data_IF_433291409830
#
_entry.id   IF_433291409830
#
_cell.length_a   1.000
_cell.length_b   1.000
_cell.length_c   1.000
_cell.angle_alpha   90.00
_cell.angle_beta   90.00
_cell.angle_gamma   90.00
#
_symmetry.space_group_name_H-M   'P 1'
#
loop_
_entity.id
_entity.type
_entity.pdbx_description
1 polymer ?
#
# COMPACT_ATOMS: atom_id res chain seq x y z
N UNK A 1 2.78 -3.50 9.27
CA UNK A 1 1.26 -2.70 10.48
C UNK A 1 0.03 -4.02 10.51
N UNK A 2 -0.60 -3.57 11.11
CA UNK A 2 -2.12 -4.32 11.06
C UNK A 2 -2.14 -5.62 12.16
N UNK A 3 -0.68 -6.17 12.48
CA UNK A 3 -0.79 -7.14 13.47
C UNK A 3 -1.11 -7.01 14.89
N UNK A 4 -0.03 -5.79 15.53
CA UNK A 4 -0.52 -5.05 17.33
C UNK A 4 -1.67 -4.41 16.74
N UNK A 5 -1.82 -3.82 17.94
CA UNK A 5 -2.45 -2.91 18.31
C UNK A 5 -1.70 -1.09 17.53
N UNK A 6 -3.45 -0.64 16.67
CA UNK A 6 -2.71 0.27 15.79
C UNK A 6 -1.73 1.59 16.24
N UNK A 7 -1.80 1.38 17.96
CA UNK A 7 -1.22 2.53 18.74
C UNK A 7 0.48 2.22 18.23
N UNK A 8 0.91 0.95 18.51
CA UNK A 8 1.46 0.35 18.83
C UNK A 8 2.53 0.52 17.40
N UNK A 9 2.02 -0.14 16.62
CA UNK A 9 2.27 0.04 14.85
C UNK A 9 2.85 1.70 14.86
N UNK A 10 1.47 2.87 15.15
CA UNK A 10 1.84 4.20 14.60
C UNK A 10 3.63 4.48 15.21
N UNK A 11 3.26 4.27 17.00
CA UNK A 11 4.50 4.71 17.49
C UNK A 11 6.06 4.40 16.77
N UNK A 12 6.46 2.58 16.31
CA UNK A 12 7.28 2.23 15.71
C UNK A 12 7.52 3.08 14.48
N UNK A 13 6.02 3.14 13.56
CA UNK A 13 6.00 3.91 12.29
C UNK A 13 7.27 5.33 12.54
N UNK A 14 6.64 6.26 13.43
CA UNK A 14 6.94 6.97 13.71
C UNK A 14 8.54 6.97 14.12
N UNK A 15 9.07 6.25 15.18
CA UNK A 15 10.63 6.22 15.94
C UNK A 15 11.45 5.96 14.94
N UNK A 16 11.26 5.33 13.81
CA UNK A 16 11.48 4.44 12.62
C UNK A 16 11.59 6.02 12.06
N UNK A 17 10.85 6.60 11.28
CA UNK A 17 10.83 7.88 10.99
C UNK A 17 11.94 9.18 11.04
N UNK A 18 11.67 9.08 12.09
CA UNK A 18 12.32 10.10 13.07
C UNK A 18 14.01 9.44 13.59
N UNK A 19 14.35 8.48 13.36
CA UNK A 19 15.33 8.46 13.36
C UNK A 19 16.28 8.05 12.17
N UNK A 20 15.67 8.16 10.88
CA UNK A 20 16.08 7.79 9.65
C UNK A 20 15.98 8.85 9.02
N UNK A 21 16.02 10.19 8.79
CA UNK A 21 15.43 11.25 7.83
C UNK A 21 15.12 11.08 6.44
N UNK A 22 15.98 10.62 5.77
CA UNK A 22 15.51 9.95 4.35
C UNK A 22 15.11 8.54 4.23
N UNK A 23 14.42 8.24 5.02
CA UNK A 23 13.93 6.27 4.91
C UNK A 23 12.43 7.14 4.69
N UNK A 24 12.41 5.65 3.09
CA UNK A 24 10.54 5.85 2.87
C UNK A 24 10.08 4.42 3.50
N UNK A 25 9.43 4.13 3.70
CA UNK A 25 8.29 3.02 4.01
C UNK A 25 7.31 2.57 3.00
N UNK A 26 7.28 1.26 3.08
CA UNK A 26 6.69 0.80 2.68
C UNK A 26 5.55 -0.21 3.76
N UNK A 27 4.34 0.11 4.10
CA UNK A 27 3.67 -0.20 5.20
C UNK A 27 2.76 -1.17 4.51
N UNK A 28 1.90 -2.24 4.83
CA UNK A 28 1.06 -3.02 4.49
C UNK A 28 0.15 -3.46 6.25
N UNK A 29 -1.02 -3.76 5.60
CA UNK A 29 -1.87 -3.80 6.70
C UNK A 29 -3.07 -4.73 6.30
N UNK A 30 -2.80 -5.23 5.02
CA UNK A 30 -3.57 -6.02 4.87
C UNK A 30 -5.23 -6.63 5.02
N UNK A 31 -5.49 -5.44 4.93
CA UNK A 31 -7.35 -4.87 5.50
C UNK A 31 -7.67 -4.90 7.05
N UNK A 32 -6.53 -4.87 8.03
CA UNK A 32 -6.76 -5.25 9.13
C UNK A 32 -7.86 -4.23 9.92
N UNK A 33 -7.81 -2.80 9.68
CA UNK A 33 -7.98 -2.14 10.28
C UNK A 33 -9.77 -1.50 10.29
N UNK A 34 -10.47 -1.13 11.32
CA UNK A 34 -11.38 -0.20 11.05
C UNK A 34 -11.28 1.05 10.89
N UNK A 35 -12.02 1.98 10.56
CA UNK A 35 -11.40 3.30 10.29
C UNK A 35 -10.91 4.53 11.70
N UNK A 36 -11.43 3.70 12.76
CA UNK A 36 -10.88 3.93 14.29
C UNK A 36 -9.64 3.56 14.41
N UNK A 37 -9.53 2.44 13.73
CA UNK A 37 -8.21 1.74 14.36
C UNK A 37 -7.12 2.23 13.36
N UNK A 38 -7.33 3.18 11.62
CA UNK A 38 -6.48 4.03 11.00
C UNK A 38 -6.18 4.89 11.88
N UNK A 39 -7.80 5.70 12.20
CA UNK A 39 -7.50 7.02 12.75
C UNK A 39 -6.18 7.22 14.07
N UNK A 40 -6.12 6.10 14.86
CA UNK A 40 -5.35 5.83 16.43
C UNK A 40 -3.83 5.33 15.38
N UNK A 41 -4.01 4.64 14.32
CA UNK A 41 -2.14 4.77 14.02
C UNK A 41 -2.15 5.68 13.15
N UNK A 42 -2.67 6.58 12.42
CA UNK A 42 -2.20 8.14 11.94
C UNK A 42 -1.82 8.92 13.29
N UNK A 43 -2.73 9.24 14.50
CA UNK A 43 -2.63 10.13 15.10
C UNK A 43 -0.93 9.87 15.84
N UNK A 44 -0.55 8.61 16.02
CA UNK A 44 0.87 8.19 16.54
C UNK A 44 2.56 8.67 15.66
N UNK A 45 1.43 9.16 14.43
CA UNK A 45 2.75 9.15 13.29
C UNK A 45 2.34 10.94 12.87
N UNK A 46 3.93 11.66 13.57
CA UNK A 46 4.35 12.93 13.47
C UNK A 46 3.44 13.19 11.74
N UNK A 47 3.10 14.51 11.27
CA UNK A 47 2.32 14.91 10.43
C UNK A 47 4.10 14.81 10.09
N UNK A 48 4.71 15.48 9.94
CA UNK A 48 5.78 15.81 8.98
C UNK A 48 6.52 14.49 8.49
N UNK A 49 6.42 13.46 9.30
CA UNK A 49 7.07 12.28 8.39
C UNK A 49 6.01 11.65 8.03
N UNK A 50 4.86 12.13 7.67
CA UNK A 50 3.90 11.10 6.71
C UNK A 50 4.06 10.99 5.47
N UNK A 51 4.75 12.06 4.54
CA UNK A 51 5.36 11.80 3.01
C UNK A 51 6.23 11.05 2.89
N UNK A 52 6.56 10.73 4.21
CA UNK A 52 7.64 9.43 3.60
C UNK A 52 7.17 8.17 4.08
N UNK A 53 5.79 8.11 4.46
CA UNK A 53 5.47 6.72 4.11
C UNK A 53 4.87 6.53 2.66
N UNK A 54 5.82 6.15 1.65
CA UNK A 54 5.64 5.67 0.43
C UNK A 54 4.27 5.49 -0.11
N UNK A 55 4.00 4.17 0.63
CA UNK A 55 2.67 4.38 0.58
C UNK A 55 2.31 3.39 1.82
N UNK A 56 0.73 3.08 2.25
CA UNK A 56 0.02 1.78 3.12
C UNK A 56 -0.78 1.22 2.08
N UNK A 57 -0.41 -0.18 2.43
CA UNK A 57 -1.29 -1.02 1.25
C UNK A 57 -2.67 -1.60 2.30
N UNK A 58 -3.66 -1.34 1.96
CA UNK A 58 -5.31 -2.10 1.87
C UNK A 58 -5.39 -1.60 4.09
N UNK A 59 -5.23 -0.40 4.10
CA UNK A 59 -5.10 -0.17 5.92
C UNK A 59 -6.56 -0.63 6.19
N UNK A 60 -7.81 -0.45 5.47
CA UNK A 60 -8.97 -0.68 6.13
C UNK A 60 -9.80 -2.08 5.29
N UNK A 61 -10.64 -2.21 6.32
CA UNK A 61 -11.48 -3.64 5.94
C UNK A 61 -12.22 -3.16 4.35
N UNK A 62 -12.55 -1.88 4.32
CA UNK A 62 -13.22 -1.55 3.04
C UNK A 62 -12.51 -0.53 2.07
N UNK A 63 -12.47 -0.75 0.49
CA UNK A 63 -11.50 0.30 -0.10
C UNK A 63 -12.34 1.82 0.04
N UNK A 64 -13.91 1.95 0.85
CA UNK A 64 -14.22 2.98 0.82
C UNK A 64 -13.22 3.80 2.07
N UNK A 65 -13.38 3.04 3.06
CA UNK A 65 -12.89 3.64 3.93
C UNK A 65 -11.22 3.77 4.02
N UNK A 66 -10.72 2.89 3.22
CA UNK A 66 -9.39 3.13 3.37
C UNK A 66 -8.94 4.56 2.45
N UNK A 67 -9.91 4.53 1.15
CA UNK A 67 -9.71 5.87 0.88
C UNK A 67 -10.18 7.38 1.59
N UNK A 68 -11.01 7.39 2.61
CA UNK A 68 -11.24 8.07 3.76
C UNK A 68 -10.22 9.00 4.43
N UNK A 69 -9.43 7.40 4.93
CA UNK A 69 -8.07 7.32 5.46
C UNK A 69 -7.07 8.15 4.90
N UNK A 70 -7.00 7.86 3.94
CA UNK A 70 -6.09 8.23 2.84
C UNK A 70 -6.40 10.30 3.17
N UNK A 71 -7.41 10.47 2.61
CA UNK A 71 -7.86 11.80 2.41
C UNK A 71 -7.75 12.05 3.85
N UNK A 72 -8.38 12.05 4.53
CA UNK A 72 -8.20 12.35 6.20
C UNK A 72 -7.30 12.40 7.05
N UNK A 73 -5.74 11.39 6.59
CA UNK A 73 -4.62 11.32 7.06
C UNK A 73 -3.15 12.32 6.35
N UNK A 74 -3.64 12.32 5.48
CA UNK A 74 -2.38 12.84 4.38
C UNK A 74 -1.31 11.23 4.23
N UNK A 75 -2.16 10.26 4.37
CA UNK A 75 -1.29 8.87 4.35
C UNK A 75 -1.31 8.35 2.74
N UNK A 76 -0.39 8.11 1.98
CA UNK A 76 -0.68 7.78 0.74
C UNK A 76 -1.01 6.19 1.12
N UNK A 77 -1.86 5.74 0.33
CA UNK A 77 -2.20 4.12 0.35
C UNK A 77 -1.85 3.51 -1.12
N UNK A 78 -1.57 2.10 -1.16
CA UNK A 78 -2.04 1.44 -2.22
C UNK A 78 -2.96 0.59 -1.97
N UNK A 79 -3.10 -0.05 -3.46
CA UNK A 79 -4.27 -1.40 -3.64
C UNK A 79 -3.42 -2.55 -3.55
N UNK A 80 -3.84 -3.70 -3.01
CA UNK A 80 -2.88 -5.03 -2.92
C UNK A 80 -4.29 -6.21 -3.80
N UNK A 81 -5.17 -6.54 -2.54
CA UNK A 81 -6.21 -7.53 -2.95
C UNK A 81 -7.05 -7.04 -3.87
N UNK A 82 -7.33 -5.58 -3.53
CA UNK A 82 -8.11 -4.87 -4.34
C UNK A 82 -8.18 -5.50 -5.98
N UNK A 83 -6.82 -5.64 -6.09
CA UNK A 83 -6.54 -5.27 -7.55
C UNK A 83 -6.91 -6.44 -8.32
N UNK A 84 -7.30 -7.88 -7.51
CA UNK A 84 -8.16 -9.47 -7.64
C UNK A 84 -9.41 -9.73 -7.63
N UNK A 85 -10.37 -8.16 -7.13
CA UNK A 85 -11.60 -8.27 -7.39
C UNK A 85 -12.38 -7.97 -8.38
N UNK A 86 -13.41 -8.13 -8.87
CA UNK A 86 -13.99 -8.43 -9.80
C UNK A 86 -14.61 -7.17 -10.69
N UNK A 87 -14.35 -5.98 -9.78
CA UNK A 87 -14.89 -4.37 -10.12
C UNK A 87 -13.90 -3.73 -9.70
N UNK A 88 -12.65 -3.86 -9.69
CA UNK A 88 -11.17 -3.42 -9.68
C UNK A 88 -11.07 -2.57 -11.08
N UNK A 89 -11.10 -1.30 -10.71
CA UNK A 89 -10.86 -0.67 -12.52
C UNK A 89 -9.56 0.24 -11.98
N UNK A 90 -8.48 0.26 -12.53
CA UNK A 90 -7.54 1.78 -11.82
C UNK A 90 -8.38 3.08 -12.56
N UNK A 91 -7.69 3.67 -11.33
CA UNK A 91 -9.02 5.00 -11.26
C UNK A 91 -7.54 6.11 -10.56
N UNK A 92 -7.35 7.05 -11.18
CA UNK A 92 -6.37 8.27 -10.26
C UNK A 92 -7.35 9.05 -8.72
N UNK A 93 -7.39 8.53 -7.97
CA UNK A 93 -8.17 8.62 -6.79
C UNK A 93 -6.98 9.87 -5.63
N UNK A 94 -7.45 10.23 -5.11
CA UNK A 94 -6.77 11.65 -4.28
C UNK A 94 -6.01 10.61 -3.03
N UNK A 95 -5.02 10.33 -2.94
CA UNK A 95 -4.18 9.82 -1.31
C UNK A 95 -3.97 8.34 -2.05
N UNK A 96 -4.28 7.90 -2.85
CA UNK A 96 -3.65 6.52 -3.56
C UNK A 96 -2.67 6.70 -4.86
N UNK A 97 -1.89 6.12 -4.17
CA UNK A 97 0.16 6.83 -4.90
C UNK A 97 0.48 4.89 -5.57
N UNK A 98 0.12 4.58 -4.90
CA UNK A 98 0.80 2.93 -5.46
C UNK A 98 -0.63 1.82 -6.29
N UNK A 99 0.25 0.70 -6.85
CA UNK A 99 -0.63 -0.63 -6.86
C UNK A 99 0.14 -1.26 -6.51
N UNK A 100 -0.09 -2.60 -6.41
CA UNK A 100 0.56 -4.12 -5.92
C UNK A 100 0.57 -5.11 -6.87
N UNK A 101 1.10 -5.28 -8.16
CA UNK A 101 0.89 -6.25 -8.80
C UNK A 101 1.79 -7.23 -8.43
N UNK A 102 0.69 -8.55 -8.27
CA UNK A 102 1.64 -9.86 -7.97
C UNK A 102 1.14 -10.57 -9.03
N UNK A 103 2.39 -11.09 -10.01
CA UNK A 103 1.66 -12.05 -11.08
C UNK A 103 1.28 -13.14 -10.89
N UNK A 104 2.09 -13.71 -9.89
CA UNK A 104 1.30 -15.51 -10.04
C UNK A 104 -0.54 -15.36 -9.26
N UNK A 105 -0.54 -14.31 -8.73
CA UNK A 105 -2.16 -14.09 -8.58
C UNK A 105 -2.81 -13.20 -9.85
N UNK A 106 -2.23 -12.78 -10.54
CA UNK A 106 -2.36 -12.03 -11.55
C UNK A 106 -3.08 -12.51 -13.30
N UNK A 107 -2.21 -13.47 -13.57
CA UNK A 107 -2.45 -14.34 -14.94
C UNK A 107 -0.74 -14.16 -15.45
N UNK A 108 -1.66 -13.97 -16.98
CA UNK A 108 0.07 -13.78 -17.95
C UNK A 108 0.51 -12.73 -17.87
N UNK A 109 1.68 -13.16 -18.60
CA UNK A 109 2.61 -11.83 -18.59
C UNK A 109 1.84 -10.44 -18.96
N UNK A 110 1.36 -10.93 -20.03
CA UNK A 110 0.34 -9.80 -20.94
C UNK A 110 -0.25 -8.58 -19.83
N UNK A 111 -1.18 -9.00 -19.42
CA UNK A 111 -1.78 -8.64 -18.64
C UNK A 111 -1.02 -8.13 -17.37
N UNK A 112 0.03 -8.56 -16.57
CA UNK A 112 0.88 -7.95 -15.82
C UNK A 112 1.03 -6.71 -16.48
N UNK A 113 1.64 -6.69 -17.85
CA UNK A 113 2.38 -5.24 -18.35
C UNK A 113 1.32 -4.73 -18.70
N UNK A 114 0.17 -4.45 -18.93
CA UNK A 114 -1.09 -4.17 -19.11
C UNK A 114 -1.81 -3.21 -17.64
N UNK A 115 -1.82 -3.74 -16.49
CA UNK A 115 -1.39 -3.66 -15.38
C UNK A 115 -0.49 -2.02 -15.06
N UNK A 116 0.59 -2.64 -14.94
CA UNK A 116 1.22 -1.65 -14.84
C UNK A 116 1.34 -0.52 -15.96
N UNK A 117 1.12 -0.77 -17.36
CA UNK A 117 0.77 -0.15 -17.87
C UNK A 117 -0.59 1.50 -17.46
N UNK A 118 -1.54 1.13 -17.18
CA UNK A 118 -2.73 1.48 -16.40
C UNK A 118 -2.47 1.86 -15.20
N UNK A 119 -1.40 1.90 -14.43
CA UNK A 119 -1.32 2.29 -13.62
C UNK A 119 -0.08 3.57 -13.75
N UNK A 120 0.40 3.35 -14.64
CA UNK A 120 1.08 4.38 -14.81
C UNK A 120 0.67 5.20 -15.65
N UNK A 121 -0.24 5.35 -16.52
CA UNK A 121 -0.92 6.64 -17.32
C UNK A 121 -1.64 7.07 -16.58
N UNK A 122 -1.98 6.45 -14.99
CA UNK A 122 -2.29 7.58 -13.93
C UNK A 122 -1.58 8.17 -12.85
N UNK A 123 -0.18 8.21 -13.13
CA UNK A 123 0.93 8.75 -12.13
C UNK A 123 0.99 7.76 -11.10
N UNK A 124 0.20 6.50 -10.75
CA UNK A 124 0.61 5.64 -10.38
C UNK A 124 1.90 4.99 -10.02
N UNK A 125 2.66 4.43 -8.83
CA UNK A 125 3.54 3.52 -8.98
C UNK A 125 3.08 2.08 -9.28
N UNK A 126 4.12 1.55 -10.15
CA UNK A 126 3.34 0.33 -9.97
C UNK A 126 4.27 -0.86 -9.60
N UNK A 127 4.33 -1.56 -8.31
CA UNK A 127 5.16 -2.55 -7.85
C UNK A 127 4.54 -3.88 -7.55
N UNK A 128 6.20 -4.42 -8.48
CA UNK A 128 6.03 -5.98 -8.63
C UNK A 128 6.08 -6.64 -7.29
N UNK A 129 5.13 -7.28 -6.62
CA UNK A 129 5.47 -8.41 -5.67
C UNK A 129 5.59 -9.17 -5.52
N UNK A 130 6.18 -10.37 -4.89
CA UNK A 130 6.34 -11.67 -4.23
C UNK A 130 5.16 -12.32 -4.50
N UNK A 131 4.32 -13.49 -4.49
CA UNK A 131 3.36 -14.21 -3.32
C UNK A 131 4.13 -15.74 -2.98
N UNK A 132 5.21 -15.06 -2.84
CA UNK A 132 6.27 -16.64 -2.08
C UNK A 132 6.80 -17.41 -2.99
N UNK A 133 7.13 -17.34 -4.43
CA UNK A 133 7.52 -17.86 -5.14
C UNK A 133 9.20 -18.59 -5.00
N UNK A 134 9.04 -19.07 -5.70
CA UNK A 134 10.33 -20.17 -5.73
C UNK A 134 12.16 -18.99 -5.79
N UNK A 135 13.02 -19.66 -5.88
CA UNK A 135 14.07 -18.41 -6.45
C UNK A 135 14.00 -18.34 -7.58
N UNK A 136 13.66 -19.03 -8.89
CA UNK A 136 12.86 -19.23 -9.70
C UNK A 136 12.04 -18.10 -10.36
N UNK A 137 11.28 -18.31 -9.69
CA UNK A 137 10.17 -17.18 -10.00
C UNK A 137 10.93 -15.97 -9.41
N UNK A 138 11.22 -15.45 -8.13
CA UNK A 138 11.69 -14.27 -7.66
C UNK A 138 13.17 -14.05 -8.48
N UNK A 139 13.59 -14.70 -9.28
CA UNK A 139 14.32 -14.46 -10.45
C UNK A 139 13.64 -13.45 -12.15
N UNK A 140 12.46 -14.57 -12.27
CA UNK A 140 11.80 -14.03 -13.54
C UNK A 140 11.13 -12.41 -12.77
N UNK A 141 10.71 -12.62 -11.47
CA UNK A 141 10.09 -10.69 -10.65
C UNK A 141 11.15 -9.63 -11.16
N UNK A 142 11.95 -9.74 -10.18
CA UNK A 142 13.67 -9.01 -10.55
C UNK A 142 13.89 -8.57 -11.61
N UNK A 143 13.45 -8.82 -12.81
CA UNK A 143 14.51 -8.23 -14.17
C UNK A 143 13.09 -7.56 -15.08
#
# INVERSE_FOLDING_TARGET
VGLYEAVRDGMVVNLLLEAIPDLHLRLDANRAWTPLKGQQFAKYVNPDYRHRIAFLEEPCKTRDDSRAFARETGIAIAWDESLREPDFAFVAEEGVRAVVIKPTLTGRLEKVREQVQAAHALGLTAVISSSIESSLGLTQLAR
#
